data_IF_228295952373
#
_entry.id   IF_228295952373
#
_cell.length_a   1.000
_cell.length_b   1.000
_cell.length_c   1.000
_cell.angle_alpha   90.00
_cell.angle_beta   90.00
_cell.angle_gamma   90.00
#
_symmetry.space_group_name_H-M   'P 1'
#
loop_
_entity.id
_entity.type
_entity.pdbx_description
1 polymer ?
#
# COMPACT_ATOMS: atom_id res chain seq x y z
N UNK A 1 4.57 15.52 -7.79
CA UNK A 1 3.93 16.10 -8.38
C UNK A 1 2.94 16.60 -7.19
N UNK A 2 3.23 18.49 -6.96
CA UNK A 2 2.51 19.10 -6.51
C UNK A 2 2.29 20.19 -6.73
N UNK A 3 1.86 21.43 -5.74
CA UNK A 3 1.07 22.47 -6.66
C UNK A 3 2.32 23.84 -6.04
N UNK A 4 2.71 23.23 -5.01
CA UNK A 4 3.04 24.02 -3.72
C UNK A 4 5.20 23.82 -4.16
N UNK A 5 5.58 24.99 -4.62
CA UNK A 5 7.23 24.63 -4.94
C UNK A 5 8.02 24.85 -3.95
N UNK A 6 7.60 25.23 -2.33
CA UNK A 6 8.02 24.61 -1.24
C UNK A 6 7.86 23.38 -1.13
N UNK A 7 7.48 22.70 -1.19
CA UNK A 7 6.67 21.21 -0.89
C UNK A 7 7.74 20.48 -2.21
N UNK A 8 7.15 20.34 -3.44
CA UNK A 8 8.37 19.81 -4.70
C UNK A 8 9.92 20.35 -4.14
N UNK A 9 10.68 21.49 -3.44
CA UNK A 9 11.40 21.24 -3.20
C UNK A 9 12.06 20.46 -2.90
N UNK A 10 11.54 20.43 -1.34
CA UNK A 10 11.93 19.58 -0.11
C UNK A 10 11.85 18.15 -0.69
N UNK A 11 10.65 17.56 -1.32
CA UNK A 11 10.52 16.22 -1.70
C UNK A 11 11.35 16.12 -2.86
N UNK A 12 12.13 17.10 -3.77
CA UNK A 12 13.08 16.63 -4.81
C UNK A 12 14.69 16.64 -3.86
N UNK A 13 14.66 16.88 -3.25
CA UNK A 13 15.86 17.54 -2.24
C UNK A 13 16.33 16.02 -1.43
N UNK A 14 15.07 15.66 -0.54
CA UNK A 14 15.39 14.09 0.22
C UNK A 14 15.58 13.40 -1.06
N UNK A 15 14.37 13.06 -1.79
CA UNK A 15 14.57 12.23 -3.22
C UNK A 15 16.36 11.92 -3.55
N UNK A 16 16.85 13.10 -3.90
CA UNK A 16 18.14 13.27 -4.66
C UNK A 16 19.37 12.86 -3.89
N UNK A 17 18.94 12.98 -2.03
CA UNK A 17 19.93 12.63 -1.27
C UNK A 17 20.02 10.91 -1.02
N UNK A 18 18.88 10.54 -1.23
CA UNK A 18 18.40 9.20 -1.34
C UNK A 18 18.89 8.27 -2.53
N UNK A 19 19.53 8.73 -3.60
CA UNK A 19 19.85 8.43 -5.57
C UNK A 19 18.79 8.37 -5.85
N UNK A 20 17.60 9.23 -5.86
CA UNK A 20 16.07 9.05 -6.35
C UNK A 20 16.80 10.25 -7.83
N UNK A 21 16.68 9.72 -9.18
CA UNK A 21 16.61 10.20 -10.56
C UNK A 21 14.92 11.38 -10.09
N UNK A 22 14.92 12.85 -10.39
CA UNK A 22 13.22 13.19 -9.92
C UNK A 22 13.52 14.58 -11.49
N UNK A 23 12.09 14.17 -11.58
CA UNK A 23 10.90 14.58 -12.84
C UNK A 23 9.47 15.24 -11.49
N UNK A 24 9.55 17.02 -11.73
CA UNK A 24 8.95 17.53 -10.72
C UNK A 24 7.51 17.75 -12.20
N UNK A 25 6.60 17.87 -11.50
CA UNK A 25 5.11 18.36 -12.35
C UNK A 25 4.75 19.17 -11.46
N UNK A 26 4.07 20.38 -11.52
CA UNK A 26 3.27 21.20 -11.22
C UNK A 26 1.60 21.02 -11.61
N UNK A 27 0.92 20.28 -12.46
CA UNK A 27 0.28 20.40 -12.40
C UNK A 27 0.11 18.72 -13.27
N UNK A 28 -1.64 18.47 -13.22
CA UNK A 28 -2.29 17.32 -13.44
C UNK A 28 -2.00 16.77 -15.15
N UNK A 29 -1.95 18.00 -15.76
CA UNK A 29 -1.65 17.73 -16.89
C UNK A 29 -0.27 17.61 -17.64
N UNK A 30 0.35 18.10 -16.85
CA UNK A 30 2.26 18.15 -16.78
C UNK A 30 2.57 16.57 -16.41
N UNK A 31 1.94 16.34 -14.89
CA UNK A 31 1.68 14.89 -14.23
C UNK A 31 1.79 14.23 -15.42
N UNK A 32 0.86 13.44 -16.15
CA UNK A 32 0.48 12.70 -17.19
C UNK A 32 0.93 13.37 -18.34
N UNK A 33 1.53 14.06 -19.00
CA UNK A 33 2.55 13.77 -19.76
C UNK A 33 3.84 13.25 -19.91
N UNK A 34 4.43 13.88 -18.23
CA UNK A 34 5.63 12.70 -17.89
C UNK A 34 5.43 11.85 -17.55
N UNK A 35 4.60 11.10 -16.59
CA UNK A 35 4.32 9.87 -16.80
C UNK A 35 4.28 9.10 -17.68
N UNK A 36 3.79 9.67 -19.03
CA UNK A 36 3.64 8.75 -20.23
C UNK A 36 5.35 9.02 -21.02
N UNK A 37 6.50 9.92 -20.76
CA UNK A 37 7.31 10.17 -21.25
C UNK A 37 8.64 9.73 -20.69
N UNK A 38 8.47 9.76 -19.56
CA UNK A 38 9.72 9.61 -18.41
C UNK A 38 9.20 8.02 -18.27
N UNK A 39 8.04 7.36 -17.92
CA UNK A 39 7.75 6.07 -17.37
C UNK A 39 8.85 5.95 -16.20
N UNK A 40 7.96 7.10 -15.09
CA UNK A 40 8.71 6.46 -13.58
C UNK A 40 8.63 5.37 -12.86
N UNK A 41 9.24 4.81 -11.94
CA UNK A 41 9.23 3.81 -11.38
C UNK A 41 8.19 4.08 -10.46
N UNK A 42 8.37 5.66 -9.54
CA UNK A 42 7.19 5.79 -8.84
C UNK A 42 6.98 7.36 -9.10
N UNK A 43 5.53 7.38 -7.98
CA UNK A 43 4.91 8.67 -8.81
C UNK A 43 4.50 9.52 -6.98
N UNK A 44 4.98 10.14 -6.68
CA UNK A 44 4.08 11.21 -5.70
C UNK A 44 3.18 11.89 -6.02
N UNK A 45 2.19 11.79 -4.94
CA UNK A 45 0.96 12.40 -5.97
C UNK A 45 0.17 13.59 -5.16
N UNK A 46 0.01 14.65 -4.79
CA UNK A 46 -0.88 15.50 -4.69
C UNK A 46 -2.15 15.73 -4.76
N UNK A 47 -3.24 15.55 -3.93
CA UNK A 47 -4.49 15.44 -4.56
C UNK A 47 -5.08 16.96 -4.90
N UNK A 48 -4.31 18.53 -4.07
CA UNK A 48 -4.62 19.67 -4.64
C UNK A 48 -3.77 19.89 -6.01
N UNK A 49 -3.76 19.48 -7.16
CA UNK A 49 -3.42 20.18 -7.52
C UNK A 49 -4.26 21.02 -8.57
N UNK A 50 -4.33 22.52 -9.22
CA UNK A 50 -4.58 23.58 -9.68
C UNK A 50 -5.68 23.48 -10.73
N UNK A 51 -5.27 22.55 -11.59
CA UNK A 51 -6.17 21.98 -13.05
C UNK A 51 -7.04 21.11 -13.11
N UNK A 52 -7.01 19.93 -11.90
CA UNK A 52 -7.60 18.88 -11.89
C UNK A 52 -7.60 18.24 -10.64
N UNK A 53 -8.31 17.90 -10.26
CA UNK A 53 -8.62 17.08 -8.49
C UNK A 53 -7.65 15.84 -8.80
N UNK A 54 -6.71 15.77 -7.54
CA UNK A 54 -5.72 14.66 -8.01
C UNK A 54 -5.97 12.73 -7.84
N UNK A 55 -7.50 13.00 -7.03
CA UNK A 55 -8.10 11.72 -7.27
C UNK A 55 -8.57 11.26 -8.66
N UNK A 56 -8.99 12.16 -9.19
CA UNK A 56 -9.32 11.84 -11.02
C UNK A 56 -8.43 11.33 -11.69
N UNK A 57 -7.09 11.65 -11.76
CA UNK A 57 -6.17 11.36 -12.56
C UNK A 57 -5.34 9.92 -11.97
N UNK A 58 -5.72 9.25 -10.45
CA UNK A 58 -5.06 7.91 -10.50
C UNK A 58 -5.29 6.83 -11.24
N UNK A 59 -6.30 6.96 -11.62
CA UNK A 59 -6.94 5.72 -12.92
C UNK A 59 -6.27 6.18 -14.19
N UNK A 60 -6.18 7.50 -14.53
CA UNK A 60 -5.63 7.62 -15.77
C UNK A 60 -3.47 7.59 -15.60
N UNK A 61 -3.43 7.58 -14.58
CA UNK A 61 -1.73 7.06 -14.14
C UNK A 61 -1.79 5.30 -14.65
N UNK A 62 -2.63 4.67 -13.80
CA UNK A 62 -2.62 3.33 -13.90
C UNK A 62 -2.64 2.98 -15.22
N UNK A 63 -3.37 3.34 -16.07
CA UNK A 63 -3.38 3.34 -17.35
C UNK A 63 -2.18 3.43 -18.54
N UNK A 64 -1.22 3.99 -17.78
CA UNK A 64 -0.35 4.47 -18.61
C UNK A 64 1.11 3.50 -18.26
N UNK A 65 1.23 3.04 -17.13
CA UNK A 65 1.92 1.75 -16.18
C UNK A 65 1.73 1.43 -14.94
N UNK A 66 2.89 0.81 -15.05
CA UNK A 66 3.17 0.08 -13.45
C UNK A 66 3.59 0.90 -12.14
N UNK A 67 3.67 2.54 -12.44
CA UNK A 67 4.37 3.20 -11.31
C UNK A 67 3.80 3.39 -10.31
N UNK A 68 4.78 2.83 -8.81
CA UNK A 68 4.39 3.17 -7.89
C UNK A 68 3.37 4.56 -7.69
N UNK A 69 2.22 4.31 -6.78
CA UNK A 69 1.70 5.75 -6.79
C UNK A 69 1.37 5.74 -5.32
N UNK A 70 1.80 6.85 -4.97
CA UNK A 70 1.86 7.08 -3.52
C UNK A 70 1.51 8.59 -3.07
N UNK A 71 -0.10 8.99 -2.51
CA UNK A 71 -0.75 10.04 -2.76
C UNK A 71 0.19 11.26 -1.32
N UNK A 72 0.76 12.15 -1.43
CA UNK A 72 0.79 12.60 -0.57
C UNK A 72 0.20 14.21 -0.36
N UNK A 73 -0.99 14.20 0.69
CA UNK A 73 -1.51 15.08 0.56
C UNK A 73 -2.41 15.52 2.06
N UNK A 74 -2.50 16.95 2.34
CA UNK A 74 -3.09 17.39 3.45
C UNK A 74 -4.29 17.31 3.39
N UNK A 75 -5.78 16.69 3.02
CA UNK A 75 -6.64 16.27 2.72
C UNK A 75 -6.21 14.65 3.33
N UNK A 76 -6.92 14.87 4.64
CA UNK A 76 -6.69 13.55 5.49
C UNK A 76 -7.96 12.81 5.83
N UNK A 77 -9.08 13.27 5.69
CA UNK A 77 -10.05 12.35 5.80
C UNK A 77 -9.77 11.07 5.40
N UNK A 78 -10.51 10.18 6.02
CA UNK A 78 -10.56 8.54 5.80
C UNK A 78 -11.24 8.35 4.42
N UNK A 79 -12.50 8.66 4.36
CA UNK A 79 -13.17 8.43 2.90
C UNK A 79 -12.51 9.26 1.79
N UNK A 80 -11.62 10.51 1.63
CA UNK A 80 -10.25 10.47 0.41
C UNK A 80 -9.07 8.99 0.44
N UNK A 81 -8.93 9.01 1.83
CA UNK A 81 -7.60 8.21 1.46
C UNK A 81 -8.44 6.73 1.14
N UNK A 82 -9.44 6.07 1.62
CA UNK A 82 -10.02 4.86 1.41
C UNK A 82 -10.26 5.36 -0.25
N UNK A 83 -10.82 6.27 -0.68
CA UNK A 83 -10.72 6.80 -2.34
C UNK A 83 -9.90 6.82 -3.13
N UNK A 84 -8.79 6.97 -2.40
CA UNK A 84 -7.18 7.27 -3.90
C UNK A 84 -7.15 5.65 -3.79
N UNK A 85 -6.83 4.79 -2.80
CA UNK A 85 -6.18 3.11 -2.28
C UNK A 85 -7.51 2.50 -3.88
N UNK A 86 -8.47 3.02 -3.46
CA UNK A 86 -9.22 1.86 -4.56
C UNK A 86 -9.40 2.66 -5.82
N UNK A 87 -8.85 3.42 -5.98
CA UNK A 87 -8.80 4.59 -7.26
C UNK A 87 -7.16 3.59 -7.96
N UNK A 88 -6.56 3.03 -7.04
CA UNK A 88 -5.26 2.51 -7.70
C UNK A 88 -4.07 3.07 -6.44
N UNK A 89 -4.18 3.75 -6.14
CA UNK A 89 -2.90 4.18 -5.48
C UNK A 89 -2.81 3.25 -4.45
N UNK A 90 -1.17 3.30 -3.99
CA UNK A 90 -0.25 2.16 -3.78
C UNK A 90 -0.36 2.21 -2.07
N UNK A 91 -0.19 3.85 -1.95
CA UNK A 91 -0.24 3.90 -0.46
C UNK A 91 -0.60 5.50 -0.20
N UNK A 92 -1.06 5.88 0.72
CA UNK A 92 -1.18 7.03 1.25
C UNK A 92 -0.46 7.88 2.75
N UNK A 93 0.35 9.20 2.00
CA UNK A 93 0.74 10.09 3.34
C UNK A 93 0.20 11.31 3.87
N UNK A 94 -0.79 11.76 4.87
CA UNK A 94 -0.82 12.45 5.10
C UNK A 94 0.04 14.09 5.70
N UNK A 95 -0.09 14.91 5.07
CA UNK A 95 1.06 16.61 4.94
C UNK A 95 0.41 16.88 5.85
N UNK A 96 1.40 17.14 7.39
CA UNK A 96 2.31 17.15 7.07
C UNK A 96 3.23 15.58 7.67
N UNK A 97 4.26 15.29 7.27
CA UNK A 97 4.69 14.11 7.42
C UNK A 97 6.46 14.36 7.21
N UNK A 98 6.73 13.16 7.69
CA UNK A 98 8.30 12.68 8.10
C UNK A 98 9.21 12.63 6.59
N UNK A 99 9.70 13.06 6.46
CA UNK A 99 10.70 12.50 4.98
C UNK A 99 11.50 11.70 5.38
N UNK A 100 12.04 10.95 6.20
CA UNK A 100 12.44 9.21 6.42
C UNK A 100 11.51 8.26 6.35
N UNK A 101 10.28 8.63 6.88
CA UNK A 101 8.69 7.98 7.08
C UNK A 101 8.62 7.63 5.39
N UNK A 102 8.86 9.17 4.36
CA UNK A 102 8.10 8.85 3.00
C UNK A 102 8.95 8.12 2.63
N UNK A 103 10.31 8.31 2.24
CA UNK A 103 11.34 7.39 2.08
C UNK A 103 11.29 5.95 2.10
N UNK A 104 10.82 5.32 3.48
CA UNK A 104 10.67 4.05 3.69
C UNK A 104 9.79 3.32 3.18
N UNK A 105 8.58 3.99 3.29
CA UNK A 105 7.51 3.70 2.34
C UNK A 105 7.45 3.47 1.02
N UNK A 106 8.22 4.88 0.04
CA UNK A 106 8.84 4.55 -1.09
C UNK A 106 9.36 3.03 -1.40
N UNK A 107 10.32 3.14 -0.84
CA UNK A 107 11.39 2.17 -0.68
C UNK A 107 10.86 0.49 -0.61
N UNK A 108 9.96 0.51 0.42
CA UNK A 108 8.91 -0.68 0.31
C UNK A 108 7.90 -0.56 -0.84
N UNK A 109 7.61 -0.08 -0.81
CA UNK A 109 6.55 0.16 -2.31
C UNK A 109 7.67 -0.03 -3.85
N UNK A 110 8.32 0.50 -3.82
CA UNK A 110 9.71 0.61 -5.44
C UNK A 110 9.97 -1.11 -5.49
N UNK A 111 10.06 -1.83 -4.19
CA UNK A 111 10.23 -3.35 -4.11
C UNK A 111 9.72 -4.23 -4.18
N UNK A 112 8.58 -4.24 -4.02
CA UNK A 112 7.48 -4.87 -4.45
C UNK A 112 6.97 -5.05 -6.00
N UNK A 113 7.19 -3.41 -7.00
CA UNK A 113 7.06 -3.09 -7.82
C UNK A 113 8.57 -4.12 -8.82
N UNK A 114 9.34 -3.77 -8.49
CA UNK A 114 10.29 -4.24 -9.56
C UNK A 114 10.11 -6.03 -9.90
N UNK A 115 9.73 -6.44 -8.60
CA UNK A 115 9.33 -8.17 -8.30
C UNK A 115 8.45 -8.31 -9.61
N UNK A 116 8.29 -7.76 -10.81
CA UNK A 116 7.57 -8.19 -12.16
C UNK A 116 8.05 -9.82 -12.92
N UNK A 117 8.04 -10.66 -11.63
CA UNK A 117 7.87 -12.13 -12.68
C UNK A 117 7.11 -12.64 -11.33
N UNK A 118 5.74 -13.46 -11.68
CA UNK A 118 5.10 -14.02 -11.34
C UNK A 118 4.89 -13.57 -9.83
N UNK A 119 3.35 -13.46 -9.36
CA UNK A 119 2.83 -13.08 -7.78
C UNK A 119 3.84 -13.98 -7.07
N UNK A 120 4.48 -13.87 -6.38
CA UNK A 120 5.78 -15.06 -5.37
C UNK A 120 4.28 -15.68 -4.59
N UNK A 121 4.34 -17.01 -4.94
CA UNK A 121 3.25 -18.33 -4.59
C UNK A 121 3.82 -18.30 -2.90
N UNK A 122 5.02 -17.74 -2.55
CA UNK A 122 4.98 -17.69 -1.15
C UNK A 122 6.30 -16.54 -0.94
N UNK A 123 5.24 -15.75 0.41
CA UNK A 123 5.68 -14.98 1.06
C UNK A 123 6.15 -15.08 1.92
N UNK A 124 7.81 -14.64 2.38
CA UNK A 124 8.65 -14.50 3.27
C UNK A 124 8.75 -13.56 4.60
N UNK A 125 8.70 -13.23 5.46
CA UNK A 125 9.03 -12.56 6.69
C UNK A 125 9.53 -12.56 8.02
N UNK A 126 11.10 -12.71 8.17
CA UNK A 126 11.34 -13.10 8.89
C UNK A 126 11.35 -14.82 9.08
N UNK A 127 10.67 -15.42 10.31
CA UNK A 127 10.58 -16.76 10.61
C UNK A 127 9.24 -17.45 10.04
N UNK A 128 8.21 -16.59 9.71
CA UNK A 128 6.86 -16.62 8.52
C UNK A 128 6.97 -16.63 6.97
N UNK A 129 6.79 -17.61 6.64
CA UNK A 129 6.40 -18.31 5.47
C UNK A 129 4.80 -18.26 5.04
N UNK A 130 4.08 -17.83 3.88
CA UNK A 130 2.97 -18.12 3.61
C UNK A 130 2.91 -18.31 1.91
N UNK A 131 2.20 -20.36 1.92
CA UNK A 131 2.59 -19.91 0.53
C UNK A 131 0.94 -20.04 0.51
N UNK A 132 0.54 -18.81 -0.77
CA UNK A 132 -0.34 -18.69 -0.81
C UNK A 132 -1.82 -19.71 -1.71
N UNK A 133 -1.16 -20.23 -2.81
CA UNK A 133 -1.10 -21.53 -3.31
C UNK A 133 -1.75 -22.62 -2.83
N UNK A 134 -1.15 -23.25 -2.15
CA UNK A 134 -0.89 -24.34 -1.23
C UNK A 134 -1.84 -24.08 -0.02
N UNK A 135 -2.19 -22.90 0.40
CA UNK A 135 -2.71 -22.14 1.74
C UNK A 135 -2.17 -22.83 2.88
N UNK A 136 -0.83 -22.47 2.97
CA UNK A 136 0.05 -23.32 3.91
C UNK A 136 1.10 -22.46 4.51
N UNK A 137 1.04 -21.89 5.69
CA UNK A 137 1.29 -20.87 6.80
C UNK A 137 2.27 -21.82 7.57
N UNK A 138 3.36 -21.35 7.77
CA UNK A 138 4.54 -21.63 8.72
C UNK A 138 5.04 -20.10 9.27
N UNK A 139 5.28 -21.02 10.73
CA UNK A 139 6.05 -20.42 11.43
C UNK A 139 7.53 -20.59 12.39
N UNK A 140 8.56 -20.32 12.03
CA UNK A 140 9.81 -21.37 12.86
C UNK A 140 10.09 -22.73 11.98
N UNK A 141 9.26 -22.66 11.14
CA UNK A 141 8.87 -24.21 10.11
C UNK A 141 8.21 -24.69 10.36
N UNK A 142 7.64 -24.42 11.82
CA UNK A 142 6.41 -25.37 12.15
C UNK A 142 4.84 -24.83 11.56
N UNK A 143 3.94 -25.70 10.77
CA UNK A 143 2.57 -24.92 10.40
C UNK A 143 1.78 -24.83 11.40
N UNK A 144 1.12 -23.18 10.92
CA UNK A 144 0.32 -22.67 12.04
C UNK A 144 -1.48 -23.30 10.73
N UNK A 145 -2.09 -23.38 11.67
CA UNK A 145 -3.26 -23.82 11.31
C UNK A 145 -4.17 -22.54 11.27
N UNK A 146 -4.76 -22.52 10.13
CA UNK A 146 -5.58 -21.42 9.76
C UNK A 146 -7.32 -21.71 8.77
N UNK A 147 -8.14 -21.05 9.46
CA UNK A 147 -9.34 -21.65 9.21
C UNK A 147 -9.90 -20.94 7.73
N UNK A 148 -10.44 -21.31 7.12
CA UNK A 148 -10.73 -21.21 5.74
C UNK A 148 -10.82 -19.62 5.62
N UNK A 149 -11.49 -18.90 6.67
CA UNK A 149 -11.81 -16.98 6.20
C UNK A 149 -10.71 -16.49 6.83
N UNK A 150 -9.61 -17.23 7.57
CA UNK A 150 -8.37 -16.45 8.13
C UNK A 150 -7.53 -16.52 7.15
N UNK A 151 -7.20 -17.94 6.04
CA UNK A 151 -6.49 -18.04 5.24
C UNK A 151 -6.52 -17.14 4.22
N UNK A 152 -8.11 -16.93 3.88
CA UNK A 152 -8.24 -15.94 2.46
C UNK A 152 -8.26 -14.45 2.67
N UNK A 153 -8.53 -13.93 4.11
CA UNK A 153 -7.74 -12.52 4.68
C UNK A 153 -6.34 -12.60 4.30
N UNK A 154 -5.70 -13.15 5.11
CA UNK A 154 -4.16 -13.29 5.15
C UNK A 154 -3.47 -13.28 3.25
N UNK A 155 -4.93 -14.29 2.85
CA UNK A 155 -3.95 -14.71 1.33
C UNK A 155 -4.44 -13.01 0.37
N UNK A 156 -5.63 -12.61 1.02
CA UNK A 156 -5.85 -11.03 0.51
C UNK A 156 -4.40 -9.83 0.51
N UNK A 157 -4.15 -10.10 2.09
CA UNK A 157 -2.92 -9.10 2.25
C UNK A 157 -1.69 -9.55 1.71
N UNK A 158 -1.26 -10.67 1.48
CA UNK A 158 -0.16 -11.32 1.42
C UNK A 158 0.26 -10.94 -0.18
N UNK A 159 -0.88 -10.81 -1.02
CA UNK A 159 -0.84 -10.45 -2.38
C UNK A 159 -0.55 -8.64 -2.42
N UNK A 160 -0.78 -8.53 -1.28
CA UNK A 160 -0.44 -6.72 -1.32
C UNK A 160 0.28 -6.50 0.09
N UNK A 161 1.51 -7.44 0.07
CA UNK A 161 2.34 -6.92 1.24
C UNK A 161 3.05 -5.73 1.25
N UNK A 162 3.16 -4.70 2.03
CA UNK A 162 3.98 -3.56 2.52
C UNK A 162 3.09 -2.43 1.81
N UNK A 163 1.77 -2.71 1.36
CA UNK A 163 0.35 -1.83 0.71
C UNK A 163 -0.48 -1.56 2.24
N UNK A 164 -1.26 -0.92 1.63
CA UNK A 164 -2.96 -0.98 2.82
C UNK A 164 -3.92 -1.80 1.47
N UNK A 165 -4.66 -2.40 2.09
CA UNK A 165 -5.67 -3.08 1.84
C UNK A 165 -6.58 -2.41 2.22
N UNK A 166 -7.91 -1.91 2.41
CA UNK A 166 -8.76 -1.24 2.59
C UNK A 166 -9.95 -2.32 3.07
N UNK A 167 -10.53 -1.88 4.37
CA UNK A 167 -11.55 -2.81 4.45
C UNK A 167 -12.41 -3.54 3.53
N UNK A 168 -13.26 -2.65 2.67
CA UNK A 168 -13.91 -2.64 1.68
C UNK A 168 -13.61 -3.88 0.86
N UNK A 169 -12.15 -3.47 0.07
CA UNK A 169 -11.12 -4.66 -0.53
C UNK A 169 -11.49 -5.96 0.35
N UNK A 170 -10.74 -6.02 1.30
CA UNK A 170 -10.95 -7.43 2.10
C UNK A 170 -12.54 -7.94 1.95
N UNK A 171 -13.21 -7.17 2.37
CA UNK A 171 -14.51 -7.55 2.77
C UNK A 171 -15.18 -8.17 0.95
N UNK A 172 -15.46 -7.56 0.30
CA UNK A 172 -15.66 -7.84 -1.03
C UNK A 172 -14.96 -8.95 -1.49
N UNK A 173 -12.92 -8.95 -1.51
CA UNK A 173 -12.96 -9.92 -1.72
C UNK A 173 -13.15 -11.40 -0.84
N UNK A 174 -13.44 -11.56 0.15
CA UNK A 174 -13.42 -12.38 1.41
C UNK A 174 -14.57 -12.87 1.05
N UNK A 175 -16.01 -12.06 1.37
CA UNK A 175 -17.55 -12.39 1.00
C UNK A 175 -18.29 -11.82 0.01
N UNK A 176 -17.59 -11.27 -1.10
CA UNK A 176 -18.01 -11.44 -2.27
C UNK A 176 -19.76 -12.32 -2.74
N UNK A 177 -20.59 -11.44 -2.28
CA UNK A 177 -21.94 -12.29 -3.08
C UNK A 177 -23.07 -12.41 -1.49
N UNK A 178 -22.32 -12.80 -0.49
CA UNK A 178 -23.11 -12.68 1.13
C UNK A 178 -23.15 -11.39 1.16
N UNK A 179 -24.65 -11.73 2.49
CA UNK A 179 -25.09 -10.49 2.95
C UNK A 179 -24.33 -9.38 3.77
N UNK A 180 -23.74 -8.08 3.98
CA UNK A 180 -22.97 -7.49 3.97
C UNK A 180 -22.08 -7.62 5.58
N UNK A 181 -20.73 -8.42 4.64
CA UNK A 181 -20.20 -8.90 5.92
C UNK A 181 -19.89 -7.36 6.48
N UNK A 182 -19.80 -7.34 8.29
CA UNK A 182 -19.72 -6.36 9.11
C UNK A 182 -18.38 -6.50 9.00
N UNK A 183 -17.68 -5.25 9.61
CA UNK A 183 -16.58 -5.25 9.65
C UNK A 183 -15.83 -5.89 10.89
N UNK A 184 -16.81 -5.77 12.08
CA UNK A 184 -16.62 -6.24 13.11
C UNK A 184 -16.20 -7.87 12.83
N UNK A 185 -16.57 -8.55 12.08
CA UNK A 185 -16.15 -10.00 11.50
C UNK A 185 -14.69 -10.03 10.93
N UNK A 186 -14.39 -9.16 10.19
CA UNK A 186 -12.66 -8.77 9.66
C UNK A 186 -11.87 -8.27 11.03
N UNK A 187 -12.24 -7.46 12.12
CA UNK A 187 -11.49 -7.24 12.99
C UNK A 187 -11.06 -8.45 13.78
N UNK A 188 -12.14 -9.69 13.92
CA UNK A 188 -11.92 -10.51 14.62
C UNK A 188 -11.23 -11.59 13.94
N UNK A 189 -11.35 -11.55 12.69
CA UNK A 189 -10.24 -12.43 11.94
C UNK A 189 -8.93 -12.24 11.73
N UNK A 190 -8.88 -10.79 11.88
CA UNK A 190 -7.48 -9.97 11.86
C UNK A 190 -7.07 -10.29 13.43
N UNK A 191 -7.69 -10.22 14.83
CA UNK A 191 -7.11 -10.59 15.94
C UNK A 191 -6.78 -11.75 16.19
N UNK A 192 -7.39 -12.52 15.60
CA UNK A 192 -6.89 -14.27 15.33
C UNK A 192 -5.79 -14.00 14.48
N UNK A 193 -5.72 -14.19 13.71
CA UNK A 193 -4.28 -14.36 12.62
C UNK A 193 -3.13 -13.79 13.70
N UNK A 194 -3.08 -12.32 14.29
CA UNK A 194 -2.28 -11.97 15.01
C UNK A 194 -1.54 -12.92 16.10
N UNK A 195 -2.95 -13.26 16.55
CA UNK A 195 -2.37 -14.35 17.96
C UNK A 195 -1.54 -15.59 17.11
N UNK A 196 -1.99 -15.94 16.09
CA UNK A 196 -1.20 -16.86 15.60
C UNK A 196 -0.09 -16.80 14.49
N UNK A 197 0.03 -15.70 14.13
CA UNK A 197 1.02 -15.48 13.20
C UNK A 197 2.77 -14.20 14.24
N UNK A 198 2.14 -13.96 15.13
CA UNK A 198 3.01 -12.90 16.21
C UNK A 198 3.94 -13.65 17.05
N UNK A 199 5.09 -13.26 17.24
CA UNK A 199 6.04 -13.71 18.34
C UNK A 199 5.44 -13.64 19.73
N UNK A 200 5.88 -14.10 20.89
CA UNK A 200 5.32 -13.23 22.22
C UNK A 200 5.95 -12.63 22.82
N UNK A 201 7.03 -12.05 21.73
CA UNK A 201 8.09 -10.97 22.06
C UNK A 201 7.57 -9.50 20.57
N UNK A 202 7.20 -8.35 21.01
CA UNK A 202 6.96 -8.05 19.64
C UNK A 202 7.38 -7.31 19.23
N UNK A 203 8.04 -7.74 17.65
CA UNK A 203 8.99 -6.92 17.45
C UNK A 203 8.01 -6.26 16.34
N UNK A 204 6.78 -5.58 16.90
CA UNK A 204 5.65 -5.13 16.13
C UNK A 204 4.87 -5.84 15.35
N UNK A 205 3.71 -5.58 15.20
CA UNK A 205 2.64 -6.32 14.56
C UNK A 205 2.82 -6.83 13.35
N UNK A 206 3.04 -8.03 12.76
CA UNK A 206 2.97 -8.76 11.60
C UNK A 206 1.74 -7.96 10.70
N UNK A 207 0.40 -7.69 11.07
CA UNK A 207 -0.72 -6.93 10.63
C UNK A 207 -0.48 -5.62 10.99
N UNK A 208 -0.26 -4.52 10.12
CA UNK A 208 -0.05 -2.94 11.00
C UNK A 208 -2.05 -3.09 10.40
N UNK A 209 -2.54 -1.68 11.73
CA UNK A 209 -3.55 -1.56 11.27
C UNK A 209 -3.42 -0.03 10.86
N UNK A 210 -4.15 0.08 10.01
CA UNK A 210 -4.36 1.73 9.37
C UNK A 210 -5.78 2.60 9.82
N UNK A 211 -5.82 3.05 10.89
CA UNK A 211 -6.69 4.00 11.40
C UNK A 211 -7.74 4.18 10.38
N UNK A 212 -9.35 3.65 10.41
CA UNK A 212 -10.19 4.26 9.84
C UNK A 212 -10.46 3.73 8.24
N UNK A 213 -9.18 2.95 7.55
CA UNK A 213 -8.20 2.77 6.68
C UNK A 213 -8.36 1.12 6.27
N UNK A 214 -7.97 0.34 6.32
CA UNK A 214 -7.66 -0.91 6.22
C UNK A 214 -6.56 -1.40 6.83
N UNK A 215 -5.76 -2.49 6.79
CA UNK A 215 -4.82 -3.50 6.84
C UNK A 215 -3.34 -3.86 5.87
N UNK A 216 -2.31 -3.64 6.89
CA UNK A 216 -1.06 -3.81 6.13
C UNK A 216 -0.58 -5.17 6.61
N UNK A 217 0.00 -6.24 5.32
CA UNK A 217 0.74 -7.02 6.19
C UNK A 217 2.47 -6.13 5.80
N UNK A 218 3.04 -6.03 7.01
CA UNK A 218 4.54 -5.64 6.69
C UNK A 218 5.50 -6.54 6.01
N UNK A 219 5.95 -5.82 5.18
CA UNK A 219 7.40 -6.49 4.53
C UNK A 219 8.22 -6.43 5.78
N UNK A 220 9.66 -7.24 5.20
CA UNK A 220 10.75 -6.93 5.60
C UNK A 220 11.34 -6.05 6.04
N UNK A 221 12.08 -5.23 6.88
CA UNK A 221 12.93 -3.91 7.20
C UNK A 221 13.99 -3.88 6.25
#
# INVERSE_FOLDING_TARGET
>A
MDDEAAIRRLLRNTLVRADYAVVEADSAKDALHRAASERPSAILLDLGLPDRDGLSIIPLLRRQGDAVIIVVSARDAVDEKVTALDLGADDFVSKPFDTEELLARLRVALRHHGSSATPEKMVTRGDLSIDIDRRIVRRAGEEVHLTRKEHDVLAVLARHIGRIVTHERVLATCWGGEEEPRIEYLRIIIRNLRQKLEAPEPVGSVIANELGVGYRLRADA
#
